data_IF_881081020257
#
_entry.id   IF_881081020257
#
_cell.length_a   1.000
_cell.length_b   1.000
_cell.length_c   1.000
_cell.angle_alpha   90.00
_cell.angle_beta   90.00
_cell.angle_gamma   90.00
#
_symmetry.space_group_name_H-M   'P 1'
#
loop_
_entity.id
_entity.type
_entity.pdbx_description
1 polymer ?
#
# COMPACT_ATOMS: atom_id res chain seq x y z
N UNK A 1 10.91 1.03 19.07
CA UNK A 1 12.26 0.36 18.66
C UNK A 1 11.25 -1.08 18.47
N UNK A 2 10.88 -1.86 17.56
CA UNK A 2 11.08 -3.42 17.12
C UNK A 2 9.67 -3.52 17.52
N UNK A 3 8.97 -3.29 16.44
CA UNK A 3 8.48 -4.65 16.11
C UNK A 3 9.54 -5.44 15.82
N UNK A 4 9.16 -7.44 16.07
CA UNK A 4 9.81 -7.84 15.40
C UNK A 4 9.59 -8.46 14.31
N UNK A 5 10.78 -7.61 13.34
CA UNK A 5 10.59 -8.19 11.65
C UNK A 5 11.46 -9.38 11.29
N UNK A 6 10.33 -10.76 11.32
CA UNK A 6 11.14 -11.80 11.27
C UNK A 6 11.34 -12.06 9.61
N UNK A 7 12.79 -12.06 9.61
CA UNK A 7 13.53 -11.81 8.31
C UNK A 7 12.44 -12.68 7.48
N UNK A 8 12.10 -12.43 6.22
CA UNK A 8 11.67 -13.35 5.32
C UNK A 8 10.28 -14.25 5.40
N UNK A 9 9.55 -13.63 6.22
CA UNK A 9 7.89 -13.76 6.34
C UNK A 9 7.21 -13.28 5.30
N UNK A 10 7.74 -12.36 4.94
CA UNK A 10 6.57 -11.47 4.04
C UNK A 10 7.56 -11.38 2.44
N UNK A 11 6.47 -11.04 1.10
CA UNK A 11 6.78 -11.17 0.07
C UNK A 11 6.13 -10.45 -0.50
N UNK A 12 6.92 -8.61 -1.60
CA UNK A 12 6.40 -8.43 -2.66
C UNK A 12 6.75 -9.29 -3.65
N UNK A 13 5.98 -8.92 -4.42
CA UNK A 13 5.93 -9.49 -5.78
C UNK A 13 5.28 -8.36 -7.37
N UNK A 14 6.48 -8.80 -7.78
CA UNK A 14 6.49 -7.87 -9.60
C UNK A 14 5.77 -9.07 -10.17
N UNK A 15 4.79 -8.63 -11.67
CA UNK A 15 4.44 -9.43 -12.18
C UNK A 15 4.87 -8.33 -13.55
N UNK A 16 5.00 -9.02 -14.35
CA UNK A 16 5.60 -8.38 -15.33
C UNK A 16 5.09 -9.47 -16.94
N UNK A 17 4.30 -8.62 -17.70
CA UNK A 17 4.07 -9.29 -18.86
C UNK A 17 4.66 -9.23 -19.81
N UNK A 18 5.49 -7.66 -19.76
CA UNK A 18 6.70 -7.35 -21.34
C UNK A 18 5.55 -6.27 -21.71
N UNK A 19 4.27 -6.35 -21.46
CA UNK A 19 3.72 -5.23 -21.93
C UNK A 19 3.58 -4.56 -20.39
N UNK A 20 2.64 -4.97 -19.60
CA UNK A 20 2.01 -4.09 -18.33
C UNK A 20 2.69 -4.80 -17.01
N UNK A 21 3.45 -4.01 -15.83
CA UNK A 21 3.71 -4.21 -14.72
C UNK A 21 3.05 -3.78 -13.63
N UNK A 22 3.06 -4.90 -12.69
CA UNK A 22 2.30 -4.86 -11.57
C UNK A 22 3.13 -5.23 -10.14
N UNK A 23 3.08 -4.28 -9.15
CA UNK A 23 3.69 -3.98 -7.97
C UNK A 23 2.66 -4.70 -6.97
N UNK A 24 2.90 -5.66 -6.24
CA UNK A 24 2.28 -5.96 -5.04
C UNK A 24 2.51 -6.34 -3.56
N UNK A 25 2.44 -5.28 -2.62
CA UNK A 25 3.01 -5.34 -1.53
C UNK A 25 2.30 -5.29 -0.32
N UNK A 26 1.41 -6.35 0.42
CA UNK A 26 1.00 -6.63 0.90
C UNK A 26 0.44 -5.67 2.47
N UNK A 27 1.64 -5.42 3.29
CA UNK A 27 1.52 -4.87 4.38
C UNK A 27 1.91 -3.76 4.54
N UNK A 28 2.46 -3.09 3.60
CA UNK A 28 3.96 -1.68 3.45
C UNK A 28 5.13 -1.41 4.17
N UNK A 29 5.53 -2.97 3.59
CA UNK A 29 7.22 -2.85 3.04
C UNK A 29 7.94 -2.37 2.23
N UNK A 30 9.52 -1.68 2.47
CA UNK A 30 10.41 -1.39 1.26
C UNK A 30 10.86 -2.40 1.49
N UNK A 31 11.39 -3.17 0.45
CA UNK A 31 12.74 -3.86 0.26
C UNK A 31 13.92 -2.66 -0.55
N UNK A 32 15.04 -2.36 0.17
CA UNK A 32 16.14 -1.85 0.15
C UNK A 32 16.79 -2.20 -1.05
N UNK A 33 16.61 -3.23 -1.68
CA UNK A 33 17.29 -3.60 -2.68
C UNK A 33 16.88 -3.79 -4.03
N UNK A 34 15.47 -3.35 -3.93
CA UNK A 34 14.62 -3.27 -5.30
C UNK A 34 14.91 -1.73 -5.71
N UNK A 35 15.56 -2.10 -6.74
CA UNK A 35 15.86 -0.86 -7.96
C UNK A 35 14.81 -0.09 -8.22
N UNK A 36 14.80 0.96 -8.78
CA UNK A 36 14.04 2.04 -9.54
C UNK A 36 13.58 1.57 -10.86
N UNK A 37 11.87 1.49 -10.71
CA UNK A 37 11.78 0.95 -12.10
C UNK A 37 10.26 1.70 -12.12
N UNK A 38 9.91 1.51 -13.66
CA UNK A 38 8.25 1.93 -13.80
C UNK A 38 7.44 0.90 -13.62
N UNK A 39 6.29 0.91 -12.91
CA UNK A 39 5.53 0.08 -12.69
C UNK A 39 4.16 0.33 -12.75
N UNK A 40 3.40 0.18 -14.00
CA UNK A 40 1.83 0.51 -14.13
C UNK A 40 0.81 0.57 -13.01
N UNK A 41 0.72 -0.27 -12.30
CA UNK A 41 -0.42 -0.56 -11.33
C UNK A 41 0.76 -0.93 -9.99
N UNK A 42 0.40 -0.37 -8.57
CA UNK A 42 1.04 -0.65 -7.31
C UNK A 42 -0.61 -1.04 -6.57
N UNK A 43 -0.52 -2.01 -5.78
CA UNK A 43 -1.46 -2.72 -4.90
C UNK A 43 -0.73 -2.73 -3.39
N UNK A 44 -1.02 -2.01 -2.79
CA UNK A 44 -0.56 -1.47 -1.46
C UNK A 44 -1.53 -0.81 -0.38
N UNK A 45 -1.06 -1.29 0.77
CA UNK A 45 -1.65 -0.18 1.56
C UNK A 45 -1.90 1.18 1.49
N UNK A 46 -2.74 1.89 1.89
CA UNK A 46 -2.39 3.48 1.84
C UNK A 46 -2.42 4.21 3.56
N UNK A 47 -3.15 3.16 4.28
CA UNK A 47 -3.32 3.81 5.91
C UNK A 47 -2.12 2.68 6.81
N UNK A 48 -1.60 3.38 8.04
CA UNK A 48 -1.18 2.53 8.78
C UNK A 48 -2.03 2.19 10.04
N UNK A 49 -1.94 0.69 10.10
CA UNK A 49 -2.25 0.54 11.57
C UNK A 49 -1.34 -0.09 12.42
N UNK A 50 -1.68 0.37 13.62
CA UNK A 50 -0.90 0.19 14.78
C UNK A 50 -1.64 -0.60 15.94
N UNK A 51 -1.02 -0.98 16.73
CA UNK A 51 -1.69 -1.63 18.22
C UNK A 51 -0.30 -0.98 19.19
N UNK A 52 -0.97 -0.82 20.50
CA UNK A 52 -0.29 -0.35 21.37
C UNK A 52 0.90 -1.30 21.84
N UNK A 53 2.14 -1.42 22.37
CA UNK A 53 2.96 -1.97 22.51
C UNK A 53 3.57 -2.66 21.31
N UNK A 54 3.14 -3.57 20.27
CA UNK A 54 3.15 -3.77 19.70
C UNK A 54 3.62 -2.99 18.07
N UNK A 55 3.53 -1.30 18.19
CA UNK A 55 3.65 -0.33 17.07
C UNK A 55 2.98 -0.78 15.76
N UNK A 56 3.16 -0.49 14.54
CA UNK A 56 2.67 -0.54 13.34
C UNK A 56 3.08 -1.56 13.13
N UNK A 57 1.94 -2.50 12.56
CA UNK A 57 1.77 -3.54 11.41
C UNK A 57 1.85 -3.44 10.07
N UNK A 58 1.07 -2.63 10.11
CA UNK A 58 0.69 -2.04 8.49
C UNK A 58 1.07 -0.85 7.98
N UNK A 59 1.99 -0.25 7.40
CA UNK A 59 2.90 0.83 7.22
C UNK A 59 2.73 2.13 5.98
N UNK A 60 1.38 1.63 5.77
CA UNK A 60 0.91 1.93 4.09
C UNK A 60 1.50 3.33 3.74
N UNK A 61 0.72 4.31 4.46
CA UNK A 61 0.83 6.02 4.99
C UNK A 61 2.49 5.93 4.83
N UNK A 62 3.17 5.41 5.59
CA UNK A 62 4.26 5.39 6.14
C UNK A 62 5.23 5.26 4.74
N UNK A 63 5.01 4.49 4.08
CA UNK A 63 5.95 3.67 3.03
C UNK A 63 5.45 4.06 1.61
N UNK A 64 4.18 4.23 1.58
CA UNK A 64 3.60 4.86 0.47
C UNK A 64 4.47 5.87 -0.66
N UNK A 65 4.87 7.24 -0.16
CA UNK A 65 5.78 7.98 -0.70
C UNK A 65 6.82 7.49 -1.16
N UNK A 66 7.58 6.91 -1.11
CA UNK A 66 8.76 5.69 -0.99
C UNK A 66 8.47 5.02 -1.91
N UNK A 67 7.79 4.11 -2.04
CA UNK A 67 6.90 3.01 -3.52
C UNK A 67 6.85 4.23 -4.54
N UNK A 68 6.06 5.45 -4.53
CA UNK A 68 5.51 6.19 -5.68
C UNK A 68 6.77 6.21 -6.18
N UNK A 69 7.96 7.17 -5.43
CA UNK A 69 9.17 7.44 -5.85
C UNK A 69 9.32 6.60 -6.63
N UNK A 70 9.86 4.98 -6.08
CA UNK A 70 10.88 3.85 -6.58
C UNK A 70 10.45 3.32 -7.67
N UNK A 71 8.90 3.23 -8.01
CA UNK A 71 8.28 2.82 -9.18
C UNK A 71 6.98 3.75 -10.18
N UNK A 72 6.65 4.84 -9.80
CA UNK A 72 6.38 5.85 -10.37
C UNK A 72 5.31 5.32 -11.07
N UNK A 73 4.34 4.61 -10.57
CA UNK A 73 3.16 4.34 -11.21
C UNK A 73 1.83 4.87 -11.72
N UNK A 74 1.40 4.90 -12.74
CA UNK A 74 0.07 5.63 -13.13
C UNK A 74 -1.30 5.17 -12.11
N UNK A 75 -1.27 4.05 -11.80
CA UNK A 75 -2.47 3.83 -10.84
C UNK A 75 -1.86 3.35 -9.41
N UNK A 76 -2.75 3.38 -8.49
CA UNK A 76 -2.22 2.71 -6.76
C UNK A 76 -3.82 2.04 -6.42
N UNK A 77 -3.92 1.11 -6.56
CA UNK A 77 -5.09 0.50 -5.76
C UNK A 77 -4.84 -0.40 -4.19
N UNK A 78 -5.71 0.72 -3.59
CA UNK A 78 -5.51 0.70 -2.10
C UNK A 78 -5.56 -0.57 -1.51
N UNK A 79 -4.63 -1.45 -1.54
CA UNK A 79 -5.23 -2.90 -0.27
C UNK A 79 -5.40 -2.55 1.20
N UNK A 80 -6.20 -3.51 1.65
CA UNK A 80 -6.25 -3.34 3.23
C UNK A 80 -7.15 -2.31 3.90
N UNK A 81 -7.08 -1.34 3.32
CA UNK A 81 -8.04 -0.08 3.15
C UNK A 81 -9.77 -0.17 3.12
N UNK A 82 -9.32 -1.08 2.40
CA UNK A 82 -10.65 -1.27 1.49
C UNK A 82 -11.76 -2.05 2.03
N UNK A 83 -13.51 -1.45 1.88
CA UNK A 83 -14.31 -1.72 2.30
C UNK A 83 -14.97 -2.17 3.64
N UNK A 84 -15.28 -2.93 3.78
CA UNK A 84 -16.07 -3.44 5.41
C UNK A 84 -15.13 -4.25 6.50
N UNK A 85 -14.25 -3.87 6.58
CA UNK A 85 -13.15 -4.28 7.55
C UNK A 85 -13.54 -3.26 8.66
N UNK A 86 -14.33 -4.53 9.89
CA UNK A 86 -14.78 -3.84 11.06
C UNK A 86 -14.21 -4.55 11.93
N UNK A 87 -13.42 -4.24 13.12
CA UNK A 87 -12.86 -4.49 14.22
C UNK A 87 -14.14 -4.52 15.64
N UNK A 88 -14.45 -5.69 15.79
CA UNK A 88 -15.26 -5.95 17.02
C UNK A 88 -14.57 -6.45 18.52
N UNK A 89 -15.22 -6.26 19.12
CA UNK A 89 -14.78 -6.27 20.30
C UNK A 89 -13.26 -5.63 21.44
N UNK A 90 -12.45 -5.90 22.01
CA UNK A 90 -11.48 -5.02 22.37
C UNK A 90 -10.33 -4.66 21.22
N UNK A 91 -10.66 -5.20 20.56
CA UNK A 91 -9.34 -5.34 19.20
C UNK A 91 -9.66 -3.98 18.77
N UNK A 92 -10.82 -3.64 18.70
CA UNK A 92 -11.14 -2.35 17.62
C UNK A 92 -11.27 -1.26 18.84
N UNK A 93 -10.67 -1.18 20.24
CA UNK A 93 -10.30 0.05 21.32
C UNK A 93 -8.95 0.21 20.60
N UNK A 94 -8.38 -1.05 20.70
CA UNK A 94 -6.77 -1.13 20.38
C UNK A 94 -6.22 -0.90 19.11
N UNK A 95 -6.69 -0.50 18.41
CA UNK A 95 -6.67 -0.71 16.91
C UNK A 95 -6.30 0.87 16.50
N UNK A 96 -5.46 1.64 16.12
CA UNK A 96 -5.09 2.60 16.03
C UNK A 96 -4.66 2.75 14.35
N UNK A 97 -5.50 3.76 14.00
CA UNK A 97 -5.44 4.03 12.16
C UNK A 97 -5.31 5.40 11.62
N UNK A 98 -3.91 5.42 11.16
CA UNK A 98 -2.71 6.81 10.69
C UNK A 98 -3.46 7.05 9.01
N UNK A 99 -3.82 8.13 8.94
CA UNK A 99 -4.09 8.11 7.60
C UNK A 99 -5.56 8.31 6.79
N UNK A 100 -5.67 9.27 6.01
CA UNK A 100 -7.12 9.22 5.29
C UNK A 100 -7.35 9.27 3.77
N UNK A 101 -8.52 8.47 3.29
CA UNK A 101 -7.73 8.20 1.52
C UNK A 101 -8.33 9.50 0.79
N UNK A 102 -9.26 10.48 1.49
CA UNK A 102 -9.51 11.15 1.36
C UNK A 102 -8.90 12.41 1.16
N UNK A 103 -8.11 13.00 1.82
CA UNK A 103 -7.66 14.42 2.22
C UNK A 103 -6.27 14.45 2.28
N UNK A 104 -5.35 13.48 1.91
CA UNK A 104 -4.04 13.48 2.04
C UNK A 104 -3.07 14.17 0.53
N UNK A 105 -2.80 15.74 1.31
CA UNK A 105 -1.99 16.17 -0.28
C UNK A 105 -0.31 15.75 -0.53
N UNK A 106 -0.37 14.59 0.19
CA UNK A 106 1.44 14.44 -0.13
C UNK A 106 0.90 13.18 -1.58
N UNK A 107 0.07 13.04 -2.07
CA UNK A 107 -0.38 12.40 -3.23
C UNK A 107 -0.75 12.84 -4.30
N UNK A 108 -0.65 14.37 -4.37
CA UNK A 108 -1.02 15.23 -5.39
C UNK A 108 0.41 15.42 -5.93
N UNK A 109 1.23 15.57 -4.96
CA UNK A 109 2.38 15.41 -5.86
C UNK A 109 3.40 14.57 -6.67
N UNK A 110 2.35 13.30 -6.39
CA UNK A 110 2.78 12.24 -7.61
C UNK A 110 1.83 12.25 -8.24
N UNK A 111 1.93 12.25 -9.55
CA UNK A 111 1.30 11.80 -10.94
C UNK A 111 0.18 10.22 -10.77
N UNK A 112 -0.03 9.49 -10.07
CA UNK A 112 -0.66 8.78 -9.75
C UNK A 112 -2.19 8.86 -9.26
N UNK A 113 -3.13 8.03 -10.14
CA UNK A 113 -4.36 7.68 -9.53
C UNK A 113 -4.61 6.46 -8.89
N UNK A 114 -5.16 6.97 -7.71
CA UNK A 114 -4.78 6.24 -6.29
C UNK A 114 -6.51 6.27 -5.71
N UNK A 115 -6.85 4.46 -6.06
CA UNK A 115 -8.52 3.82 -6.10
C UNK A 115 -8.65 3.34 -4.90
N UNK A 116 -9.31 3.68 -4.47
CA UNK A 116 -10.12 2.86 -2.66
C UNK A 116 -10.97 1.73 -3.94
N UNK A 117 -10.96 0.25 -3.78
CA UNK A 117 -11.21 -0.53 -4.56
C UNK A 117 -12.85 -0.48 -3.75
N UNK A 118 -13.89 -1.10 -4.50
CA UNK A 118 -15.13 -1.34 -3.77
C UNK A 118 -15.65 -2.76 -4.39
N UNK A 119 -15.82 -3.60 -3.51
CA UNK A 119 -16.16 -5.06 -3.82
C UNK A 119 -16.90 -5.28 -5.14
N UNK A 120 -16.48 -6.25 -6.00
CA UNK A 120 -17.37 -6.82 -6.98
C UNK A 120 -17.33 -5.34 -8.21
N UNK A 121 -16.69 -4.45 -8.36
CA UNK A 121 -16.22 -3.46 -8.91
C UNK A 121 -15.12 -4.08 -10.14
N UNK A 122 -15.29 -3.67 -11.78
CA UNK A 122 -13.98 -3.81 -12.70
C UNK A 122 -13.22 -2.65 -12.38
N UNK A 123 -11.70 -3.00 -12.43
CA UNK A 123 -10.99 -1.62 -12.31
C UNK A 123 -10.09 -1.77 -13.90
N UNK A 124 -10.04 -0.56 -14.41
CA UNK A 124 -9.18 -0.24 -15.49
C UNK A 124 -8.06 0.29 -14.98
N UNK A 125 -6.94 0.25 -15.67
CA UNK A 125 -5.47 1.19 -15.37
C UNK A 125 -4.77 1.43 -17.01
N UNK A 126 -4.68 2.68 -16.98
CA UNK A 126 -3.71 2.79 -18.13
C UNK A 126 -2.42 2.46 -17.84
N UNK A 127 -1.92 2.10 -19.33
CA UNK A 127 -0.05 2.06 -18.99
C UNK A 127 0.35 3.43 -19.22
N UNK A 128 1.41 3.59 -18.18
CA UNK A 128 2.48 4.60 -18.11
C UNK A 128 3.21 4.40 -19.73
N UNK A 129 2.79 5.61 -20.45
CA UNK A 129 3.65 5.29 -21.62
C UNK A 129 4.70 6.22 -21.46
#
# INVERSE_FOLDING_TARGET
TTGASVPNIENGYIIDSGLDSIYIEPHGYLDKLIKPRNIDLLITPVIDFSLPLAGKFIKGKTVLPELLKLFNPSTVLASTTGGNIKFTGLINKLIKTEGSFENDTLYKEFNANIINPVQFKQYLFNRKM
#
